data_IF_321843003285
#
_entry.id   IF_321843003285
#
_cell.length_a   1.000
_cell.length_b   1.000
_cell.length_c   1.000
_cell.angle_alpha   90.00
_cell.angle_beta   90.00
_cell.angle_gamma   90.00
#
_symmetry.space_group_name_H-M   'P 1'
#
loop_
_entity.id
_entity.type
_entity.pdbx_description
1 polymer ?
#
# COMPACT_ATOMS: atom_id res chain seq x y z
N UNK A 1 -14.60 -31.53 53.59
CA UNK A 1 -14.28 -31.18 54.67
C UNK A 1 -12.25 -31.19 54.09
N UNK A 2 -11.78 -29.73 54.64
CA UNK A 2 -10.48 -29.41 53.72
C UNK A 2 -9.51 -29.59 54.36
N UNK A 3 -8.27 -30.16 54.54
CA UNK A 3 -7.04 -28.85 54.23
C UNK A 3 -5.93 -28.71 53.35
N UNK A 4 -5.83 -27.91 52.84
CA UNK A 4 -4.82 -26.86 52.82
C UNK A 4 -3.27 -27.47 52.86
N UNK A 5 -2.70 -27.13 51.96
CA UNK A 5 -1.16 -27.29 51.75
C UNK A 5 -0.34 -26.15 50.41
N UNK A 6 -0.35 -25.01 51.05
CA UNK A 6 0.56 -23.81 50.51
C UNK A 6 1.94 -24.37 49.56
N UNK A 7 2.19 -23.73 48.34
CA UNK A 7 3.56 -23.03 47.96
C UNK A 7 4.45 -23.43 46.69
N UNK A 8 4.37 -22.42 45.51
CA UNK A 8 5.66 -22.52 44.65
C UNK A 8 5.75 -23.24 43.12
N UNK A 9 6.51 -22.46 42.66
CA UNK A 9 6.73 -22.37 41.64
C UNK A 9 6.53 -22.24 40.33
N UNK A 10 6.43 -21.33 40.12
CA UNK A 10 6.49 -20.57 38.44
C UNK A 10 7.39 -21.08 37.16
N UNK A 11 7.34 -21.81 36.44
CA UNK A 11 7.96 -21.22 34.86
C UNK A 11 7.02 -21.73 34.00
N UNK A 12 6.12 -20.67 33.40
CA UNK A 12 5.51 -20.48 32.28
C UNK A 12 6.51 -20.15 31.57
N UNK A 13 6.75 -20.66 30.59
CA UNK A 13 8.01 -20.85 29.50
C UNK A 13 7.47 -20.07 28.33
N UNK A 14 7.59 -19.09 27.88
CA UNK A 14 7.02 -18.34 27.14
C UNK A 14 7.68 -18.82 25.90
N UNK A 15 7.18 -19.77 24.88
CA UNK A 15 7.46 -20.67 23.86
C UNK A 15 7.41 -18.69 22.63
N UNK A 16 7.87 -17.93 22.40
CA UNK A 16 8.09 -17.18 21.94
C UNK A 16 7.99 -17.55 20.04
N UNK A 17 6.90 -17.97 19.52
CA UNK A 17 7.20 -18.11 18.05
C UNK A 17 7.57 -17.14 17.55
N UNK A 18 9.03 -17.22 17.24
CA UNK A 18 9.86 -15.86 16.20
C UNK A 18 9.89 -16.31 15.03
N UNK A 19 8.35 -16.25 14.18
CA UNK A 19 8.43 -16.64 13.08
C UNK A 19 8.94 -15.83 11.99
N UNK A 20 10.50 -15.45 11.61
CA UNK A 20 11.44 -14.27 11.26
C UNK A 20 11.77 -15.32 9.80
N UNK A 21 12.62 -16.60 10.35
CA UNK A 21 13.78 -16.73 9.12
C UNK A 21 13.56 -17.04 7.33
N UNK A 22 12.01 -17.41 7.32
CA UNK A 22 11.41 -17.36 6.10
C UNK A 22 11.53 -16.15 4.99
N UNK A 23 11.38 -15.57 5.71
CA UNK A 23 11.69 -14.04 4.86
C UNK A 23 12.53 -13.38 4.07
N UNK A 24 13.95 -14.21 4.91
CA UNK A 24 15.49 -13.89 4.55
C UNK A 24 15.80 -14.25 3.70
N UNK A 25 15.80 -15.90 3.80
CA UNK A 25 16.10 -17.00 2.71
C UNK A 25 15.27 -16.43 1.54
N UNK A 26 13.91 -16.26 1.24
CA UNK A 26 13.41 -15.95 0.11
C UNK A 26 14.05 -14.99 -0.74
N UNK A 27 14.38 -13.58 0.24
CA UNK A 27 14.46 -12.53 -0.13
C UNK A 27 16.26 -12.65 -0.85
N UNK A 28 17.28 -13.88 -0.30
CA UNK A 28 18.26 -13.90 -0.86
C UNK A 28 18.44 -14.32 -1.72
N UNK A 29 17.60 -15.96 -2.03
CA UNK A 29 17.13 -16.64 -3.36
C UNK A 29 16.84 -15.72 -4.57
N UNK A 30 15.94 -14.53 -4.24
CA UNK A 30 15.55 -13.43 -5.51
C UNK A 30 16.83 -12.59 -5.66
N UNK A 31 17.81 -12.32 -4.82
CA UNK A 31 18.62 -11.63 -4.94
C UNK A 31 19.55 -12.37 -6.26
N UNK A 32 19.81 -13.54 -5.70
CA UNK A 32 20.96 -14.31 -7.11
C UNK A 32 20.16 -13.72 -8.65
N UNK A 33 18.63 -13.54 -8.85
CA UNK A 33 18.13 -13.54 -9.75
C UNK A 33 18.77 -12.14 -10.80
N UNK A 34 19.75 -11.39 -10.06
CA UNK A 34 20.95 -10.18 -10.09
C UNK A 34 22.01 -10.55 -10.44
N UNK A 35 21.91 -10.85 -12.53
CA UNK A 35 23.75 -11.64 -12.38
C UNK A 35 24.89 -10.86 -12.25
N UNK A 36 24.42 -9.92 -12.25
CA UNK A 36 25.71 -8.56 -12.11
C UNK A 36 26.24 -8.92 -10.22
N UNK A 37 27.17 -9.44 -9.74
CA UNK A 37 27.49 -9.31 -8.56
C UNK A 37 27.85 -8.04 -7.79
N UNK A 38 28.34 -7.39 -8.60
CA UNK A 38 28.31 -5.40 -8.23
C UNK A 38 27.54 -4.99 -7.90
N UNK A 39 25.90 -5.43 -8.58
CA UNK A 39 24.97 -5.01 -8.29
C UNK A 39 24.20 -5.28 -7.29
N UNK A 40 24.35 -6.93 -7.20
CA UNK A 40 23.84 -7.83 -6.32
C UNK A 40 24.35 -7.30 -5.00
N UNK A 41 25.73 -6.88 -4.71
CA UNK A 41 26.24 -6.85 -3.04
C UNK A 41 25.74 -5.25 -2.88
N UNK A 42 25.86 -4.04 -4.05
CA UNK A 42 25.28 -2.78 -3.78
C UNK A 42 23.91 -2.97 -3.18
N UNK A 43 22.96 -3.88 -3.78
CA UNK A 43 21.39 -3.87 -3.61
C UNK A 43 21.85 -4.47 -1.93
N UNK A 44 22.33 -5.35 -2.14
CA UNK A 44 22.54 -6.38 -0.36
C UNK A 44 22.73 -5.39 0.79
N UNK A 45 23.89 -4.38 0.29
CA UNK A 45 24.38 -3.34 1.57
C UNK A 45 22.99 -2.56 1.89
N UNK A 46 22.41 -1.73 0.63
CA UNK A 46 21.28 -0.78 0.45
C UNK A 46 20.09 -1.70 1.68
N UNK A 47 19.49 -3.09 1.70
CA UNK A 47 18.54 -3.42 1.78
C UNK A 47 18.66 -3.82 3.75
N UNK A 48 20.32 -4.49 3.74
CA UNK A 48 20.65 -4.22 5.45
C UNK A 48 20.56 -2.88 6.21
N UNK A 49 21.01 -1.84 5.39
CA UNK A 49 20.64 -0.49 6.25
C UNK A 49 19.47 -0.02 6.27
N UNK A 50 18.63 -0.21 5.12
CA UNK A 50 17.20 -0.06 5.11
C UNK A 50 16.31 -0.54 6.50
N UNK A 51 16.83 -1.99 6.17
CA UNK A 51 16.18 -3.13 7.55
C UNK A 51 16.76 -2.44 9.12
N UNK A 52 17.99 -2.07 9.33
CA UNK A 52 18.42 -1.47 10.14
C UNK A 52 17.46 -0.10 10.19
N UNK A 53 16.82 0.63 9.54
CA UNK A 53 15.87 1.63 9.84
C UNK A 53 14.42 1.24 9.75
N UNK A 54 14.25 0.22 10.23
CA UNK A 54 12.88 -0.55 10.05
C UNK A 54 11.83 0.15 8.77
N UNK A 55 12.38 0.15 7.77
CA UNK A 55 11.97 0.09 6.25
C UNK A 55 11.31 -1.12 5.78
N UNK A 56 10.69 -1.41 5.35
CA UNK A 56 10.07 -2.64 5.11
C UNK A 56 11.19 -2.84 3.56
N UNK A 57 11.69 -4.18 3.76
CA UNK A 57 12.43 -4.18 2.75
C UNK A 57 12.03 -5.18 1.24
N UNK A 58 10.83 -5.71 1.56
CA UNK A 58 10.17 -6.43 0.25
C UNK A 58 9.71 -5.77 -0.51
N UNK A 59 9.45 -4.26 -0.72
CA UNK A 59 9.23 -3.39 -1.86
C UNK A 59 10.47 -3.13 -2.71
N UNK A 60 11.77 -2.81 -1.91
CA UNK A 60 12.91 -2.54 -2.70
C UNK A 60 13.59 -3.78 -3.07
N UNK A 61 13.59 -5.19 -2.57
CA UNK A 61 13.90 -6.13 -3.39
C UNK A 61 12.87 -6.10 -4.81
N UNK A 62 12.05 -6.22 -5.08
CA UNK A 62 11.02 -5.89 -5.95
C UNK A 62 11.29 -4.83 -6.58
N UNK A 63 11.84 -3.71 -6.13
CA UNK A 63 12.19 -2.44 -7.48
C UNK A 63 12.98 -2.64 -7.72
N UNK A 64 14.32 -3.24 -7.16
CA UNK A 64 15.42 -3.69 -7.85
C UNK A 64 15.47 -4.52 -8.81
N UNK A 65 14.66 -5.86 -8.63
CA UNK A 65 14.63 -6.62 -9.58
C UNK A 65 14.02 -5.95 -10.76
N UNK A 66 12.95 -5.06 -10.72
CA UNK A 66 12.04 -4.54 -12.01
C UNK A 66 13.29 -3.61 -12.70
N UNK A 67 14.36 -3.02 -11.90
CA UNK A 67 15.05 -2.28 -12.40
C UNK A 67 16.20 -3.32 -13.49
N UNK A 68 16.11 -4.43 -13.04
CA UNK A 68 17.22 -5.20 -13.63
C UNK A 68 16.86 -5.49 -14.63
N UNK A 69 15.48 -6.12 -14.50
CA UNK A 69 14.18 -6.30 -16.11
C UNK A 69 14.23 -5.70 -17.15
N UNK A 70 13.95 -3.88 -16.17
CA UNK A 70 14.40 -3.23 -17.37
C UNK A 70 15.67 -2.54 -17.86
N UNK A 71 17.09 -3.74 -17.38
CA UNK A 71 18.18 -3.48 -18.04
C UNK A 71 18.53 -1.86 -17.36
N UNK A 72 17.96 -1.29 -16.61
CA UNK A 72 18.71 0.06 -15.48
C UNK A 72 20.10 0.09 -15.14
N UNK A 73 21.01 1.08 -15.66
CA UNK A 73 22.01 0.82 -14.54
C UNK A 73 22.41 0.87 -13.66
N UNK A 74 23.60 -0.06 -12.72
CA UNK A 74 23.48 0.08 -11.23
C UNK A 74 23.14 1.47 -10.42
N UNK A 75 23.40 2.34 -11.00
CA UNK A 75 23.05 3.93 -10.39
C UNK A 75 22.06 4.23 -10.42
N UNK A 76 21.12 3.90 -11.47
CA UNK A 76 19.79 4.20 -11.94
C UNK A 76 19.01 3.28 -10.38
N UNK A 77 19.44 1.73 -10.35
CA UNK A 77 18.58 1.13 -9.37
C UNK A 77 18.86 1.65 -7.88
N UNK A 78 20.26 1.91 -7.73
CA UNK A 78 20.56 2.95 -6.30
C UNK A 78 19.55 4.06 -6.45
N UNK A 79 19.63 4.89 -7.25
CA UNK A 79 18.58 6.19 -7.03
C UNK A 79 17.11 5.81 -7.10
N UNK A 80 16.56 4.33 -7.94
CA UNK A 80 15.37 4.33 -7.41
C UNK A 80 15.00 3.50 -6.03
N UNK A 81 15.96 2.76 -5.21
CA UNK A 81 15.60 2.47 -4.25
C UNK A 81 15.64 3.40 -3.16
N UNK A 82 17.00 4.58 -2.96
CA UNK A 82 16.59 5.73 -2.50
C UNK A 82 15.30 6.57 -2.52
N UNK A 83 15.09 6.69 -3.44
CA UNK A 83 13.61 7.45 -3.70
C UNK A 83 12.58 6.52 -3.35
N UNK A 84 12.62 4.93 -3.08
CA UNK A 84 11.18 4.35 -2.95
C UNK A 84 11.38 4.35 -1.81
N UNK A 85 12.67 4.52 -0.74
CA UNK A 85 13.08 4.68 0.60
C UNK A 85 12.51 5.63 1.46
N UNK A 86 12.74 6.63 0.49
CA UNK A 86 12.31 8.00 1.08
C UNK A 86 10.61 8.07 0.97
N UNK A 87 9.83 7.60 0.05
CA UNK A 87 8.60 7.24 -0.22
C UNK A 87 7.65 6.57 0.86
N UNK A 88 8.33 5.48 1.02
CA UNK A 88 8.16 4.26 2.18
C UNK A 88 7.84 4.75 3.70
N UNK A 89 8.82 5.69 3.74
CA UNK A 89 8.77 6.19 5.01
C UNK A 89 7.97 7.51 4.95
N UNK A 90 7.47 8.25 4.09
CA UNK A 90 6.69 9.20 3.98
C UNK A 90 4.77 8.66 4.29
N UNK A 91 4.92 7.89 3.29
CA UNK A 91 3.74 6.92 3.48
C UNK A 91 3.42 6.58 4.61
N UNK A 92 4.53 5.63 5.47
CA UNK A 92 4.13 5.57 7.05
C UNK A 92 4.00 6.88 7.92
N UNK A 93 4.93 7.83 7.50
CA UNK A 93 3.86 9.28 8.28
C UNK A 93 2.61 10.06 7.94
N UNK A 94 2.13 9.55 7.02
CA UNK A 94 1.12 9.94 6.30
C UNK A 94 -0.43 9.10 6.51
N UNK A 95 0.18 7.76 6.61
CA UNK A 95 -0.80 6.76 6.95
C UNK A 95 -1.22 6.23 8.00
N UNK A 96 0.00 6.24 9.44
CA UNK A 96 -0.07 5.88 10.14
C UNK A 96 1.06 4.55 10.87
N UNK A 97 0.91 4.33 12.12
CA UNK A 97 2.53 3.19 12.47
C UNK A 97 1.75 2.12 12.38
N UNK A 98 0.44 1.52 12.22
CA UNK A 98 -0.25 0.62 11.89
C UNK A 98 -0.58 0.10 10.61
N UNK A 99 0.12 0.69 9.45
CA UNK A 99 -0.37 0.21 8.39
C UNK A 99 1.05 -0.34 7.97
N UNK A 100 -0.02 -1.40 7.22
CA UNK A 100 0.80 -2.49 6.69
C UNK A 100 1.67 -2.30 5.59
N UNK A 101 2.88 -3.53 5.08
CA UNK A 101 3.89 -3.24 4.12
C UNK A 101 3.06 -3.02 3.04
N UNK A 102 2.05 -3.84 2.47
CA UNK A 102 1.50 -3.36 1.03
C UNK A 102 0.59 -1.68 1.39
N UNK A 103 0.27 -1.68 2.71
CA UNK A 103 -0.19 0.37 2.33
C UNK A 103 0.61 0.61 2.62
N UNK A 104 1.59 0.62 2.56
CA UNK A 104 3.29 1.27 2.51
C UNK A 104 3.47 1.70 1.46
N UNK A 105 3.67 0.26 0.44
CA UNK A 105 3.91 0.76 -0.93
C UNK A 105 3.19 0.57 -1.64
N UNK A 106 1.77 0.72 -1.75
CA UNK A 106 0.51 1.60 -2.80
C UNK A 106 0.70 3.26 -2.13
N UNK A 107 0.57 3.18 -1.14
CA UNK A 107 1.09 4.83 -0.84
C UNK A 107 2.44 5.78 -1.20
N UNK A 108 3.13 4.53 -1.38
CA UNK A 108 4.45 5.00 -1.70
C UNK A 108 4.73 5.87 -3.25
N UNK A 109 3.73 4.30 -3.78
CA UNK A 109 3.25 4.41 -5.44
C UNK A 109 2.33 5.55 -5.65
N UNK A 110 1.39 5.75 -5.34
CA UNK A 110 0.14 6.83 -4.71
C UNK A 110 1.44 8.39 -5.40
N UNK A 111 2.22 8.39 -4.21
CA UNK A 111 3.09 10.16 -3.92
C UNK A 111 4.09 9.92 -5.00
N UNK A 112 4.47 8.75 -6.14
CA UNK A 112 5.45 8.63 -7.21
C UNK A 112 4.63 9.25 -8.36
N UNK A 113 3.08 9.07 -8.23
CA UNK A 113 2.09 9.42 -8.92
C UNK A 113 1.39 10.83 -8.98
N UNK A 114 2.12 11.69 -7.67
CA UNK A 114 1.97 12.88 -7.77
C UNK A 114 0.27 13.21 -6.66
N UNK A 115 0.07 12.10 -6.17
CA UNK A 115 -0.73 12.03 -4.81
C UNK A 115 -0.47 12.79 -3.48
N UNK A 116 -1.44 13.89 -3.82
CA UNK A 116 -0.93 14.89 -2.37
C UNK A 116 -1.69 13.83 -1.23
N UNK A 117 -0.34 14.50 -0.17
CA UNK A 117 0.03 13.87 1.22
C UNK A 117 -1.68 14.07 1.85
N UNK A 118 -2.05 15.67 1.73
CA UNK A 118 -3.23 15.26 2.17
C UNK A 118 -4.45 14.22 1.85
N UNK A 119 -4.18 13.86 0.60
CA UNK A 119 -5.25 13.03 0.54
C UNK A 119 -5.00 11.61 0.90
N UNK A 120 -3.96 11.20 1.28
CA UNK A 120 -3.66 9.90 2.37
C UNK A 120 -3.88 10.58 3.64
N UNK A 121 -3.81 11.61 3.85
CA UNK A 121 -4.35 11.35 5.49
C UNK A 121 -5.60 11.41 5.32
N UNK A 122 -6.38 11.83 4.41
CA UNK A 122 -7.80 11.71 4.30
C UNK A 122 -8.55 10.74 4.31
N UNK A 123 -8.01 9.60 3.28
CA UNK A 123 -8.37 8.49 3.49
C UNK A 123 -8.16 7.39 4.83
N UNK A 124 -6.60 7.79 5.09
CA UNK A 124 -6.94 6.81 6.68
C UNK A 124 -7.58 7.66 7.69
N UNK A 125 -8.50 8.71 7.84
CA UNK A 125 -9.13 9.55 8.41
C UNK A 125 -10.90 8.56 8.11
N UNK A 126 -11.16 8.86 6.82
CA UNK A 126 -12.26 8.15 6.48
C UNK A 126 -12.24 6.54 6.74
N UNK A 127 -11.37 5.81 6.89
CA UNK A 127 -11.46 4.58 7.06
C UNK A 127 -10.42 4.31 8.05
N UNK A 128 -10.32 4.37 9.83
CA UNK A 128 -9.69 4.16 10.54
C UNK A 128 -9.60 2.55 10.78
N UNK A 129 -8.64 1.86 10.99
CA UNK A 129 -8.28 0.70 10.93
C UNK A 129 -8.76 -0.46 10.03
N UNK A 130 -9.21 0.28 9.18
CA UNK A 130 -9.06 -0.15 7.98
C UNK A 130 -8.52 -0.45 6.79
N UNK A 131 -8.34 -1.44 5.87
CA UNK A 131 -6.70 -1.90 4.76
C UNK A 131 -7.16 -0.82 3.66
N UNK A 132 -5.97 0.19 3.84
CA UNK A 132 -6.02 1.27 2.49
C UNK A 132 -5.25 0.88 1.00
N UNK A 133 -4.88 -0.91 1.08
CA UNK A 133 -4.36 -0.74 -0.07
C UNK A 133 -5.06 -0.80 -1.55
N UNK A 134 -6.18 -1.05 -1.66
CA UNK A 134 -7.08 -1.06 -2.81
C UNK A 134 -6.84 -0.21 -3.30
N UNK A 135 -7.58 0.90 -1.83
CA UNK A 135 -7.90 2.61 -2.74
C UNK A 135 -6.70 3.15 -3.11
N UNK A 136 -5.61 2.82 -2.76
CA UNK A 136 -4.17 3.71 -2.59
C UNK A 136 -4.36 3.31 -4.49
N UNK A 137 -4.13 1.80 -4.84
CA UNK A 137 -3.59 1.42 -5.61
C UNK A 137 -4.75 1.96 -6.77
N UNK A 138 -5.80 2.25 -6.69
CA UNK A 138 -7.08 3.10 -7.66
C UNK A 138 -6.63 4.35 -7.93
N UNK A 139 -6.12 5.03 -6.62
CA UNK A 139 -5.84 6.55 -7.29
C UNK A 139 -4.43 6.35 -7.64
N UNK A 140 -3.41 5.68 -7.36
CA UNK A 140 -2.36 5.53 -8.26
C UNK A 140 -3.08 5.48 -9.90
N UNK A 141 -3.86 4.70 -10.29
CA UNK A 141 -4.26 4.20 -11.47
C UNK A 141 -4.57 5.37 -11.94
N UNK A 142 -5.55 5.98 -11.56
CA UNK A 142 -6.20 7.25 -12.08
C UNK A 142 -5.11 7.92 -12.57
N UNK A 143 -4.35 8.50 -11.54
CA UNK A 143 -2.76 9.18 -11.42
C UNK A 143 -2.17 8.81 -12.90
N UNK A 144 -2.05 7.68 -13.09
CA UNK A 144 -0.96 7.34 -14.14
C UNK A 144 -2.10 6.96 -15.28
N UNK A 145 -3.42 7.68 -15.45
CA UNK A 145 -3.98 8.10 -16.72
C UNK A 145 -4.35 9.37 -16.97
N UNK A 146 -3.41 10.14 -16.42
CA UNK A 146 -3.02 11.62 -16.72
C UNK A 146 -4.51 12.86 -15.50
N UNK A 147 -4.78 11.88 -14.80
CA UNK A 147 -6.15 12.43 -14.68
C UNK A 147 -5.19 13.65 -13.17
N UNK A 148 -5.80 14.61 -13.58
CA UNK A 148 -5.48 15.86 -12.26
C UNK A 148 -5.39 15.39 -10.82
N UNK A 149 -4.41 15.37 -10.36
CA UNK A 149 -4.23 14.45 -8.77
C UNK A 149 -5.36 15.10 -7.66
N UNK A 150 -5.49 16.11 -7.44
CA UNK A 150 -6.81 17.09 -6.70
C UNK A 150 -8.02 16.40 -7.35
N UNK A 151 -8.42 16.01 -8.42
CA UNK A 151 -9.85 15.46 -9.21
C UNK A 151 -9.75 14.53 -8.82
N UNK A 152 -8.55 13.08 -9.19
CA UNK A 152 -8.53 11.72 -8.75
C UNK A 152 -8.93 11.67 -6.92
N UNK A 153 -7.91 11.94 -6.42
CA UNK A 153 -8.52 12.24 -5.02
C UNK A 153 -9.57 12.61 -4.38
N UNK A 154 -10.42 13.66 -5.01
CA UNK A 154 -11.33 14.13 -4.49
C UNK A 154 -12.83 13.00 -4.71
N UNK A 155 -12.41 12.56 -6.00
CA UNK A 155 -13.42 11.36 -6.42
C UNK A 155 -13.27 10.07 -5.56
N UNK A 156 -12.67 9.55 -5.26
CA UNK A 156 -11.57 8.55 -4.46
C UNK A 156 -11.99 8.82 -2.94
N UNK A 157 -11.90 10.01 -2.52
CA UNK A 157 -12.56 9.94 -1.14
C UNK A 157 -13.66 10.30 -1.23
N UNK A 158 -14.55 10.92 -1.65
CA UNK A 158 -15.75 10.75 -1.57
C UNK A 158 -16.64 9.70 -1.95
N UNK A 159 -15.92 8.39 -2.76
CA UNK A 159 -16.66 7.27 -2.97
C UNK A 159 -16.16 6.72 -1.67
N UNK A 160 -15.46 6.57 -1.08
CA UNK A 160 -14.75 6.13 0.47
C UNK A 160 -15.89 6.45 1.51
N UNK A 161 -16.22 7.80 1.52
CA UNK A 161 -16.70 8.56 2.35
C UNK A 161 -18.29 8.05 2.24
N UNK A 162 -18.61 7.19 1.45
CA UNK A 162 -19.83 6.76 0.74
C UNK A 162 -20.13 5.34 1.08
N UNK A 163 -18.82 4.96 1.56
CA UNK A 163 -18.71 3.29 1.86
C UNK A 163 -18.87 2.53 0.42
N UNK A 164 -18.08 3.25 -0.58
CA UNK A 164 -17.61 2.31 -1.50
C UNK A 164 -16.64 1.42 -1.37
N UNK A 165 -17.04 0.09 -1.60
CA UNK A 165 -16.40 -1.03 -1.24
C UNK A 165 -15.13 -0.96 -2.19
N UNK A 166 -13.60 -1.91 -1.86
CA UNK A 166 -12.65 -2.30 -2.81
C UNK A 166 -13.17 -2.53 -3.72
N UNK A 167 -13.87 -3.62 -4.33
CA UNK A 167 -14.51 -4.12 -5.42
C UNK A 167 -15.20 -3.48 -6.20
N UNK A 168 -16.31 -2.07 -5.57
CA UNK A 168 -16.61 -0.93 -6.54
C UNK A 168 -15.63 0.02 -7.25
N UNK A 169 -14.87 0.14 -6.42
CA UNK A 169 -13.46 1.11 -6.47
C UNK A 169 -12.64 0.70 -7.84
N UNK A 170 -12.64 -1.21 -7.95
CA UNK A 170 -11.23 -1.78 -9.06
C UNK A 170 -12.44 -1.75 -9.83
N UNK A 171 -14.16 -1.66 -10.08
CA UNK A 171 -15.14 -1.96 -10.75
C UNK A 171 -14.96 -0.70 -11.46
N UNK A 172 -15.28 0.50 -11.01
CA UNK A 172 -14.83 2.03 -11.20
C UNK A 172 -13.70 1.94 -12.21
N UNK A 173 -12.45 1.62 -11.76
CA UNK A 173 -11.48 2.07 -12.19
C UNK A 173 -10.89 1.09 -13.46
N UNK A 174 -11.31 -0.40 -14.07
CA UNK A 174 -11.41 -1.19 -14.90
C UNK A 174 -12.84 -0.12 -15.95
N UNK A 175 -13.62 -0.03 -15.78
CA UNK A 175 -14.44 1.24 -16.44
C UNK A 175 -14.12 2.51 -16.98
N UNK A 176 -12.93 2.60 -16.18
CA UNK A 176 -12.45 4.53 -17.00
C UNK A 176 -11.53 4.06 -17.86
N UNK A 177 -10.85 2.64 -17.20
CA UNK A 177 -9.49 2.62 -18.30
C UNK A 177 -10.17 1.94 -19.43
N UNK A 178 -11.42 1.05 -19.43
CA UNK A 178 -12.02 0.53 -21.09
C UNK A 178 -12.61 1.75 -21.64
N UNK A 179 -13.29 2.55 -20.84
CA UNK A 179 -13.31 4.46 -21.42
C UNK A 179 -12.28 5.09 -22.67
N UNK A 180 -11.46 4.97 -21.62
CA UNK A 180 -10.16 5.66 -22.54
C UNK A 180 -9.30 4.81 -23.53
N UNK A 181 -9.63 3.44 -23.17
CA UNK A 181 -8.80 2.57 -24.40
C UNK A 181 -10.04 2.69 -25.37
N UNK A 182 -11.53 3.19 -25.41
CA UNK A 182 -12.40 3.35 -26.62
C UNK A 182 -11.84 5.02 -27.17
N UNK A 183 -11.33 6.22 -27.19
CA UNK A 183 -10.99 6.99 -26.77
C UNK A 183 -11.28 8.46 -26.03
N UNK A 184 -12.38 7.82 -24.96
CA UNK A 184 -13.17 9.15 -23.80
C UNK A 184 -11.86 9.56 -23.08
N UNK A 185 -11.89 11.06 -22.99
CA UNK A 185 -11.20 11.60 -22.08
C UNK A 185 -11.48 11.02 -20.70
N UNK A 186 -9.64 11.08 -19.82
CA UNK A 186 -9.67 10.15 -18.86
C UNK A 186 -10.68 10.78 -17.62
N UNK A 187 -10.86 12.39 -17.69
CA UNK A 187 -11.49 13.13 -16.47
C UNK A 187 -13.18 12.70 -17.01
N UNK A 188 -13.37 12.68 -18.26
CA UNK A 188 -15.03 12.18 -18.58
C UNK A 188 -15.24 11.23 -18.21
N UNK A 189 -14.49 10.51 -18.44
CA UNK A 189 -15.09 8.98 -18.25
C UNK A 189 -14.82 8.66 -16.63
N UNK A 190 -13.98 9.23 -15.97
CA UNK A 190 -13.84 9.18 -14.07
C UNK A 190 -15.24 9.92 -13.83
N UNK A 191 -16.04 10.90 -14.32
CA UNK A 191 -16.96 11.50 -13.66
C UNK A 191 -18.29 11.16 -13.91
N UNK A 192 -18.57 10.08 -15.56
CA UNK A 192 -19.67 10.04 -15.77
C UNK A 192 -19.37 7.96 -15.10
N UNK A 193 -18.87 7.56 -14.98
CA UNK A 193 -18.73 6.12 -13.88
C UNK A 193 -18.40 6.34 -12.85
N UNK A 194 -18.02 7.42 -11.76
CA UNK A 194 -18.37 8.23 -10.33
C UNK A 194 -19.66 8.03 -10.13
N UNK A 195 -20.04 8.80 -11.01
CA UNK A 195 -21.57 9.20 -10.75
C UNK A 195 -22.54 7.99 -10.34
N UNK A 196 -21.86 7.08 -11.73
CA UNK A 196 -22.58 6.09 -11.63
C UNK A 196 -22.62 5.09 -10.47
N UNK A 197 -21.54 5.05 -9.95
CA UNK A 197 -20.94 4.55 -8.33
C UNK A 197 -21.80 4.86 -7.55
N UNK A 198 -21.80 6.11 -7.56
CA UNK A 198 -22.47 7.33 -6.27
C UNK A 198 -24.28 6.86 -6.26
N UNK A 199 -24.77 6.68 -7.48
CA UNK A 199 -26.21 6.35 -7.26
C UNK A 199 -26.58 5.21 -6.75
N UNK A 200 -25.42 4.37 -6.93
CA UNK A 200 -25.66 2.77 -6.38
C UNK A 200 -25.41 3.03 -4.46
N UNK A 201 -24.82 3.83 -4.20
CA UNK A 201 -24.08 3.68 -2.34
C UNK A 201 -25.48 4.74 -2.01
N UNK A 202 -25.34 3.94 -0.91
CA UNK A 202 -26.76 4.25 0.54
C UNK A 202 -26.12 5.91 0.11
N UNK A 203 -27.47 6.42 0.92
CA UNK A 203 -27.10 8.08 1.49
C UNK A 203 -26.40 8.43 2.22
N UNK A 204 -25.73 9.48 2.46
CA UNK A 204 -24.37 10.09 3.77
C UNK A 204 -25.58 9.28 4.98
N UNK A 205 -24.75 8.84 5.87
CA UNK A 205 -25.48 8.64 7.37
C UNK A 205 -26.44 6.94 7.34
N UNK A 206 -26.72 6.47 6.39
CA UNK A 206 -27.86 5.27 6.26
C UNK A 206 -27.39 4.38 7.01
N UNK A 207 -26.14 4.14 7.39
CA UNK A 207 -25.42 2.72 8.34
C UNK A 207 -25.54 2.63 9.30
N UNK A 208 -25.47 3.99 10.19
CA UNK A 208 -25.76 4.02 11.40
C UNK A 208 -27.01 3.31 12.28
N UNK A 209 -28.06 2.90 11.12
CA UNK A 209 -29.32 2.43 12.05
C UNK A 209 -29.45 0.97 11.63
N UNK A 210 -28.93 0.11 11.23
CA UNK A 210 -28.83 -1.16 10.48
C UNK A 210 -28.37 -2.04 11.46
N UNK A 211 -27.33 -1.22 12.65
CA UNK A 211 -26.91 -2.65 12.97
C UNK A 211 -27.56 -2.79 14.30
N UNK A 212 -28.60 -2.50 15.16
CA UNK A 212 -28.97 -2.49 16.05
C UNK A 212 -30.64 -2.92 16.08
N UNK A 213 -30.83 -4.00 15.75
CA UNK A 213 -31.97 -5.10 16.02
C UNK A 213 -31.37 -6.42 16.17
#
# INVERSE_FOLDING_TARGET
>A
MVPVGVFAGGVVGALGVVSAPASLAAQETRLLLISDDGTRDAVRRFLDAARVRGTPTEPLVSRALEGVAFRATPKEIERALAALEKRLKKSRELLGANSTVDELAAGADALAHGAPESALRDMRRIAPGRRLTVELGVLTELLAKDIAPKTAATMVLRLMARGASGTQLTELNAAVQKDVALGVKPVSALELRGRGVMSLLPPAGSVVTAQKR
#
